data_IF_584856834073
#
_entry.id   IF_584856834073
#
_cell.length_a   1.000
_cell.length_b   1.000
_cell.length_c   1.000
_cell.angle_alpha   90.00
_cell.angle_beta   90.00
_cell.angle_gamma   90.00
#
_symmetry.space_group_name_H-M   'P 1'
#
loop_
_entity.id
_entity.type
_entity.pdbx_description
1 polymer ?
#
# COMPACT_ATOMS: atom_id res chain seq x y z
N UNK A 1 -40.81 -8.33 16.29
CA UNK A 1 -39.58 -7.10 16.40
C UNK A 1 -38.88 -6.76 15.92
N UNK A 2 -38.24 -5.86 14.87
CA UNK A 2 -37.26 -5.82 14.09
C UNK A 2 -36.07 -4.97 14.96
N UNK A 3 -35.05 -5.68 15.19
CA UNK A 3 -34.07 -5.02 15.53
C UNK A 3 -33.27 -4.30 14.29
N UNK A 4 -33.44 -3.16 13.91
CA UNK A 4 -32.68 -2.75 13.04
C UNK A 4 -31.04 -2.19 13.63
N UNK A 5 -30.44 -3.59 12.77
CA UNK A 5 -29.19 -3.38 12.59
C UNK A 5 -28.53 -2.00 11.78
N UNK A 6 -27.81 -0.29 12.86
CA UNK A 6 -27.34 0.08 11.98
C UNK A 6 -25.71 -0.30 12.18
N UNK A 7 -25.70 -0.59 10.90
CA UNK A 7 -24.23 -0.66 9.77
C UNK A 7 -24.02 0.72 9.65
N UNK A 8 -22.61 1.12 10.37
CA UNK A 8 -22.21 2.59 10.31
C UNK A 8 -21.87 2.36 8.72
N UNK A 9 -22.11 3.14 8.21
CA UNK A 9 -21.70 3.53 6.63
C UNK A 9 -20.57 3.70 6.51
N UNK A 10 -18.93 3.36 6.45
CA UNK A 10 -17.80 4.03 6.58
C UNK A 10 -17.53 5.14 5.00
N UNK A 11 -18.79 5.31 4.38
CA UNK A 11 -18.24 5.83 3.11
C UNK A 11 -18.97 7.59 2.69
N UNK A 12 -19.29 8.07 4.05
CA UNK A 12 -20.03 9.67 3.86
C UNK A 12 -19.50 10.51 4.58
N UNK A 13 -18.36 11.02 3.82
CA UNK A 13 -18.69 13.14 4.07
C UNK A 13 -19.01 13.44 3.16
N UNK A 14 -19.97 13.98 3.21
CA UNK A 14 -20.78 14.75 2.70
C UNK A 14 -19.67 16.51 3.24
N UNK A 15 -19.76 16.91 2.14
CA UNK A 15 -19.27 18.50 1.71
C UNK A 15 -20.37 19.55 1.11
N UNK A 16 -20.67 20.60 1.68
CA UNK A 16 -21.39 21.54 2.10
C UNK A 16 -21.80 22.07 0.56
N UNK A 17 -21.28 21.16 -0.56
CA UNK A 17 -21.72 21.62 -2.15
C UNK A 17 -21.92 20.83 -3.03
N UNK A 18 -22.66 19.87 -2.39
CA UNK A 18 -23.76 18.59 -3.24
C UNK A 18 -22.70 17.74 -4.39
N UNK A 19 -21.05 18.61 -4.55
CA UNK A 19 -20.48 17.55 -5.91
C UNK A 19 -19.55 16.73 -5.28
N UNK A 20 -19.85 15.24 -5.21
CA UNK A 20 -18.80 14.39 -5.20
C UNK A 20 -17.50 14.32 -5.67
N UNK A 21 -16.54 14.47 -4.81
CA UNK A 21 -15.12 15.32 -4.98
C UNK A 21 -14.57 13.71 -5.31
N UNK A 22 -14.63 13.10 -6.83
CA UNK A 22 -13.64 11.66 -6.86
C UNK A 22 -12.44 12.50 -6.85
N UNK A 23 -11.48 11.94 -5.65
CA UNK A 23 -10.33 12.46 -5.36
C UNK A 23 -9.63 11.32 -6.30
N UNK A 24 -8.65 11.89 -7.46
CA UNK A 24 -8.33 10.51 -8.29
C UNK A 24 -7.11 9.83 -7.39
N UNK A 25 -7.56 9.06 -7.21
CA UNK A 25 -6.30 7.68 -6.55
C UNK A 25 -4.98 8.33 -7.59
N UNK A 26 -3.81 8.87 -6.47
CA UNK A 26 -2.95 8.94 -7.29
C UNK A 26 -2.31 8.02 -7.62
N UNK A 27 -1.98 7.18 -8.90
CA UNK A 27 -1.15 6.03 -9.26
C UNK A 27 0.03 6.06 -8.59
N UNK A 28 0.40 4.62 -7.94
CA UNK A 28 2.07 5.12 -7.58
C UNK A 28 2.76 3.84 -8.82
N UNK A 29 4.29 4.26 -9.12
CA UNK A 29 5.15 3.54 -9.99
C UNK A 29 4.26 1.93 -9.95
N UNK A 30 4.29 1.25 -9.16
CA UNK A 30 3.79 0.02 -9.31
C UNK A 30 2.33 0.06 -9.64
N UNK A 31 1.38 0.69 -9.39
CA UNK A 31 -0.07 0.55 -9.91
C UNK A 31 0.01 1.11 -11.55
N UNK A 32 1.03 1.89 -11.78
CA UNK A 32 0.97 2.69 -13.28
C UNK A 32 1.59 1.25 -14.08
N UNK A 33 2.97 0.65 -13.54
CA UNK A 33 3.57 -0.17 -13.57
C UNK A 33 2.45 -1.66 -14.30
N UNK A 34 2.11 -1.88 -13.47
CA UNK A 34 1.05 -2.77 -13.35
C UNK A 34 -0.50 -2.79 -14.17
N UNK A 35 -1.03 -1.64 -14.46
CA UNK A 35 -2.07 -0.82 -15.18
C UNK A 35 -2.20 -1.58 -16.87
N UNK A 36 -0.72 -1.59 -16.96
CA UNK A 36 -0.89 -2.56 -18.83
C UNK A 36 -1.13 -3.88 -18.35
N UNK A 37 -1.99 -4.67 -19.11
CA UNK A 37 -2.08 -5.94 -19.06
C UNK A 37 -1.04 -6.80 -19.67
N UNK A 38 -0.11 -6.56 -20.70
CA UNK A 38 1.44 -7.13 -20.71
C UNK A 38 2.12 -7.02 -19.75
N UNK A 39 2.14 -6.22 -19.01
CA UNK A 39 3.29 -6.11 -17.49
C UNK A 39 3.04 -7.35 -16.56
N UNK A 40 1.30 -7.39 -16.74
CA UNK A 40 0.29 -8.22 -15.75
C UNK A 40 1.11 -9.56 -15.76
N UNK A 41 0.42 -9.74 -17.64
CA UNK A 41 0.94 -10.92 -17.68
C UNK A 41 2.07 -11.70 -17.76
N UNK A 42 3.51 -10.62 -18.07
CA UNK A 42 4.72 -10.91 -17.76
C UNK A 42 4.93 -11.27 -16.02
N UNK A 43 4.34 -11.06 -14.97
CA UNK A 43 4.47 -10.80 -13.63
C UNK A 43 3.79 -12.27 -13.59
N UNK A 44 2.75 -12.57 -13.96
CA UNK A 44 2.26 -13.92 -13.79
C UNK A 44 2.64 -15.08 -14.42
N UNK A 45 3.05 -14.60 -15.73
CA UNK A 45 4.27 -16.18 -16.20
C UNK A 45 5.21 -16.19 -15.02
N UNK A 46 5.55 -15.50 -14.78
CA UNK A 46 7.05 -15.36 -13.52
C UNK A 46 6.84 -16.57 -12.32
N UNK A 47 5.35 -15.43 -11.56
CA UNK A 47 4.45 -16.69 -10.72
C UNK A 47 4.22 -18.00 -10.98
N UNK A 48 3.66 -18.17 -12.66
CA UNK A 48 3.45 -19.52 -13.13
C UNK A 48 3.60 -20.28 -14.22
N UNK A 49 5.26 -20.31 -14.19
CA UNK A 49 5.48 -21.04 -15.18
C UNK A 49 5.41 -21.86 -16.28
N UNK A 50 4.66 -22.93 -14.91
CA UNK A 50 3.19 -24.01 -15.97
C UNK A 50 2.84 -23.59 -17.24
N UNK A 51 1.98 -22.30 -17.04
CA UNK A 51 0.74 -21.82 -17.20
C UNK A 51 1.37 -21.40 -18.79
N UNK A 52 1.81 -21.99 -19.78
CA UNK A 52 2.47 -21.22 -21.31
C UNK A 52 1.24 -20.93 -22.15
N UNK A 53 -0.04 -21.39 -21.69
CA UNK A 53 -1.06 -21.19 -22.58
C UNK A 53 -1.44 -19.86 -22.14
N UNK A 54 -1.25 -19.01 -21.37
CA UNK A 54 -2.36 -18.35 -20.70
C UNK A 54 -1.80 -16.76 -21.88
N UNK A 55 -2.73 -15.61 -21.66
CA UNK A 55 -3.29 -14.87 -22.58
C UNK A 55 -3.39 -14.06 -22.18
N UNK A 56 -3.07 -12.42 -22.57
CA UNK A 56 -4.26 -11.27 -22.62
C UNK A 56 -5.62 -11.55 -22.06
N UNK A 57 -6.42 -12.09 -22.72
CA UNK A 57 -7.73 -12.17 -22.99
C UNK A 57 -8.26 -12.98 -21.26
N UNK A 58 -7.18 -14.17 -21.00
CA UNK A 58 -7.29 -14.89 -19.73
C UNK A 58 -7.45 -14.11 -18.32
N UNK A 59 -6.79 -12.38 -18.76
CA UNK A 59 -6.69 -11.91 -17.21
C UNK A 59 -8.63 -11.14 -17.60
N UNK A 60 -8.67 -11.29 -16.30
CA UNK A 60 -10.13 -10.68 -15.73
C UNK A 60 -9.79 -9.56 -14.87
N UNK A 61 -10.88 -8.46 -15.27
CA UNK A 61 -10.84 -7.68 -14.24
C UNK A 61 -11.43 -7.19 -13.24
N UNK A 62 -11.43 -8.43 -11.92
CA UNK A 62 -12.07 -7.83 -10.83
C UNK A 62 -11.06 -7.00 -10.51
N UNK A 63 -11.32 -5.33 -10.92
CA UNK A 63 -10.52 -4.47 -10.58
C UNK A 63 -10.79 -4.50 -9.21
N UNK A 64 -9.89 -4.77 -8.21
CA UNK A 64 -8.95 -3.39 -7.25
C UNK A 64 -8.05 -2.96 -7.68
N UNK A 65 -8.19 -1.99 -8.86
CA UNK A 65 -7.72 -0.51 -9.34
C UNK A 65 -8.03 0.17 -8.18
N UNK A 66 -7.46 0.59 -7.08
CA UNK A 66 -7.38 1.82 -6.11
C UNK A 66 -8.69 2.44 -5.65
N UNK A 67 -10.24 1.48 -5.74
CA UNK A 67 -11.31 2.29 -5.60
C UNK A 67 -11.43 2.21 -3.87
N UNK A 68 -11.06 1.25 -3.25
CA UNK A 68 -11.46 1.53 -1.48
C UNK A 68 -10.53 1.05 -0.73
N UNK A 69 -9.65 2.30 -0.99
CA UNK A 69 -8.75 2.29 0.49
C UNK A 69 -7.93 3.96 -0.10
N UNK A 70 -8.90 4.92 0.80
CA UNK A 70 -7.74 5.99 0.69
C UNK A 70 -6.51 6.13 1.64
N UNK A 71 -5.94 5.09 1.77
CA UNK A 71 -4.97 4.95 2.97
C UNK A 71 -3.84 4.25 2.03
N UNK A 72 -2.67 4.60 2.46
CA UNK A 72 -1.29 5.00 1.46
C UNK A 72 -0.46 3.59 1.05
N UNK A 73 -1.22 2.51 0.48
CA UNK A 73 -1.07 1.21 0.16
C UNK A 73 -1.48 1.24 -0.98
N UNK A 74 -0.29 0.53 -1.96
CA UNK A 74 -0.40 0.12 -3.70
C UNK A 74 -0.61 -1.42 -3.25
N UNK A 75 -1.22 -1.77 -3.69
CA UNK A 75 -1.86 -3.08 -3.80
C UNK A 75 -2.31 -3.71 -5.48
N UNK A 76 -2.06 -4.99 -6.12
CA UNK A 76 -2.39 -5.15 -7.26
C UNK A 76 -3.42 -6.70 -7.11
N UNK A 77 -4.78 -6.48 -7.12
CA UNK A 77 -5.57 -7.73 -7.48
C UNK A 77 -6.13 -7.57 -8.60
N UNK A 78 -5.80 -9.10 -8.98
CA UNK A 78 -6.31 -9.55 -10.55
C UNK A 78 -6.61 -10.96 -10.61
N UNK A 79 -7.34 -11.06 -11.74
CA UNK A 79 -7.71 -12.15 -12.20
C UNK A 79 -7.18 -13.71 -13.36
N UNK A 80 -6.96 -14.34 -12.98
CA UNK A 80 -6.06 -15.32 -14.40
C UNK A 80 -7.34 -16.66 -14.00
N UNK A 81 -8.07 -16.42 -14.95
CA UNK A 81 -9.02 -17.40 -14.75
C UNK A 81 -9.64 -17.77 -13.51
N UNK A 82 -9.85 -18.73 -13.05
CA UNK A 82 -10.26 -19.13 -11.76
C UNK A 82 -8.98 -19.18 -10.78
N UNK A 83 -8.31 -18.03 -10.45
CA UNK A 83 -7.24 -17.32 -9.91
C UNK A 83 -7.26 -16.36 -9.34
N UNK A 84 -7.49 -16.15 -8.31
CA UNK A 84 -7.67 -14.50 -7.46
C UNK A 84 -6.14 -14.35 -6.62
N UNK A 85 -5.37 -13.52 -7.68
CA UNK A 85 -3.72 -13.17 -7.29
C UNK A 85 -4.54 -11.63 -6.48
N UNK A 86 -3.58 -11.53 -5.11
CA UNK A 86 -3.62 -10.22 -4.68
C UNK A 86 -1.75 -10.01 -4.27
N UNK A 87 -0.99 -9.51 -4.42
CA UNK A 87 -0.44 -8.96 -4.05
C UNK A 87 0.13 -7.52 -3.81
N UNK A 88 0.48 -7.41 -2.60
CA UNK A 88 1.04 -6.18 -1.80
C UNK A 88 2.28 -5.61 -2.14
N UNK A 89 2.26 -4.26 -2.17
CA UNK A 89 3.56 -4.07 -2.78
C UNK A 89 4.45 -3.63 -1.38
N UNK A 90 5.24 -2.80 -1.39
CA UNK A 90 6.54 -3.27 -0.88
C UNK A 90 6.93 -2.21 0.23
N UNK A 91 7.14 -3.14 1.56
CA UNK A 91 7.95 -2.16 2.79
C UNK A 91 8.75 -2.49 2.57
N UNK A 92 10.17 -1.25 2.58
CA UNK A 92 11.51 -1.70 2.72
C UNK A 92 11.61 -2.10 4.13
N UNK A 93 10.66 -1.50 5.80
CA UNK A 93 10.54 -2.30 6.78
C UNK A 93 9.66 -3.45 6.47
N UNK A 94 10.72 -4.36 6.91
CA UNK A 94 9.80 -6.17 7.04
C UNK A 94 8.77 -6.02 8.22
N UNK A 95 7.53 -6.38 8.02
CA UNK A 95 6.73 -6.77 9.45
C UNK A 95 5.26 -7.48 8.65
N UNK A 96 5.46 -8.67 9.97
CA UNK A 96 4.84 -10.09 9.69
C UNK A 96 2.92 -9.20 9.68
N UNK A 97 2.99 -8.11 10.12
CA UNK A 97 1.32 -7.29 9.88
C UNK A 97 0.97 -7.57 8.76
N UNK A 98 1.78 -7.78 7.08
CA UNK A 98 1.69 -7.85 5.94
C UNK A 98 0.23 -8.82 5.80
N UNK A 99 0.44 -10.18 6.40
CA UNK A 99 -0.37 -10.91 6.46
C UNK A 99 -1.98 -10.62 7.20
N UNK A 100 -2.07 -9.41 7.89
CA UNK A 100 -3.53 -9.13 8.09
C UNK A 100 -3.85 -8.58 7.19
N UNK A 101 -3.28 -8.04 6.44
CA UNK A 101 -3.62 -6.63 5.29
C UNK A 101 -3.79 -7.44 4.24
N UNK A 102 -3.15 -8.54 3.81
CA UNK A 102 -3.34 -9.63 2.79
C UNK A 102 -5.01 -10.10 2.81
N UNK A 103 -5.12 -10.61 3.85
CA UNK A 103 -6.53 -11.11 4.74
C UNK A 103 -7.55 -10.22 4.29
N UNK A 104 -7.67 -8.80 4.93
CA UNK A 104 -8.37 -7.68 4.62
C UNK A 104 -8.78 -7.87 3.38
N UNK A 105 -7.44 -7.72 2.49
CA UNK A 105 -7.87 -7.46 0.92
C UNK A 105 -8.81 -8.76 0.32
N UNK A 106 -8.35 -10.01 0.65
CA UNK A 106 -8.74 -10.82 0.07
C UNK A 106 -10.27 -10.95 0.37
N UNK A 107 -10.66 -10.78 1.42
CA UNK A 107 -11.77 -10.65 1.87
C UNK A 107 -13.15 -9.40 1.36
N UNK A 108 -12.21 -8.51 0.79
CA UNK A 108 -12.58 -7.73 0.32
C UNK A 108 -12.85 -7.54 -1.20
N UNK A 109 -12.25 -8.57 -1.89
CA UNK A 109 -12.09 -9.19 -2.93
C UNK A 109 -12.67 -10.03 -3.12
N UNK A 110 -13.34 -10.86 -2.53
CA UNK A 110 -14.37 -12.19 -2.58
C UNK A 110 -15.17 -10.83 -2.61
N UNK A 111 -16.00 -9.78 -1.01
CA UNK A 111 -17.07 -9.05 -1.54
C UNK A 111 -17.09 -8.30 -3.02
N UNK A 112 -16.31 -8.00 -3.55
CA UNK A 112 -16.59 -7.39 -4.97
C UNK A 112 -17.04 -8.47 -5.57
N UNK A 113 -16.57 -9.94 -5.13
CA UNK A 113 -16.81 -10.38 -6.42
C UNK A 113 -18.03 -11.42 -6.24
N UNK A 114 -18.54 -11.10 -4.96
CA UNK A 114 -20.11 -11.17 -5.10
C UNK A 114 -20.88 -10.34 -4.83
N UNK A 115 -20.60 -9.27 -4.86
CA UNK A 115 -21.18 -8.15 -5.22
C UNK A 115 -22.42 -8.48 -6.58
N UNK A 116 -22.24 -9.30 -7.64
CA UNK A 116 -22.42 -9.36 -9.20
C UNK A 116 -23.08 -10.51 -8.85
N UNK A 117 -23.49 -11.80 -7.77
CA UNK A 117 -23.80 -13.02 -7.59
C UNK A 117 -24.09 -13.20 -6.05
N UNK A 118 -24.81 -12.21 -5.56
CA UNK A 118 -25.68 -12.21 -4.20
C UNK A 118 -26.29 -13.40 -4.01
N UNK A 119 -27.39 -13.20 -4.98
CA UNK A 119 -28.67 -13.92 -4.82
C UNK A 119 -28.28 -15.86 -4.60
N UNK A 120 -26.50 -16.01 -5.40
CA UNK A 120 -25.93 -17.76 -5.80
C UNK A 120 -25.76 -17.77 -4.09
N UNK A 121 -24.99 -16.81 -3.18
CA UNK A 121 -24.61 -16.94 -1.99
C UNK A 121 -25.71 -17.99 -0.82
N UNK A 122 -27.42 -17.43 -1.31
CA UNK A 122 -28.15 -17.76 -0.24
C UNK A 122 -29.09 -19.32 -1.38
N UNK A 123 -28.33 -19.78 -2.49
CA UNK A 123 -28.55 -20.51 -3.10
C UNK A 123 -28.34 -21.96 -2.43
N UNK A 124 -29.25 -23.21 -2.92
CA UNK A 124 -28.19 -24.82 -2.45
C UNK A 124 -27.17 -24.96 -3.69
N UNK A 125 -26.83 -24.18 -4.44
CA UNK A 125 -26.07 -24.60 -5.53
C UNK A 125 -24.23 -23.92 -4.51
N UNK A 126 -23.36 -24.82 -4.83
CA UNK A 126 -22.42 -24.53 -4.50
C UNK A 126 -21.80 -23.64 -5.73
N UNK A 127 -21.50 -22.62 -5.17
CA UNK A 127 -20.43 -21.29 -5.65
C UNK A 127 -19.21 -21.35 -6.13
N UNK A 128 -18.91 -21.17 -7.14
CA UNK A 128 -17.50 -21.51 -7.97
C UNK A 128 -16.51 -20.21 -6.85
N UNK A 129 -15.48 -20.32 -6.06
CA UNK A 129 -14.78 -19.30 -5.35
C UNK A 129 -13.26 -19.46 -6.21
N UNK A 130 -12.79 -18.79 -6.66
CA UNK A 130 -11.78 -18.25 -7.12
C UNK A 130 -10.68 -18.74 -6.07
N UNK A 131 -9.67 -19.29 -6.49
CA UNK A 131 -8.28 -19.71 -5.27
C UNK A 131 -7.39 -18.52 -5.32
N UNK A 132 -7.34 -18.25 -3.88
CA UNK A 132 -6.87 -17.33 -3.86
C UNK A 132 -5.45 -17.10 -3.33
N UNK A 133 -4.36 -16.49 -4.45
CA UNK A 133 -2.82 -16.66 -4.27
C UNK A 133 -2.32 -15.08 -3.46
N UNK A 134 -1.78 -15.41 -2.38
CA UNK A 134 -1.43 -13.98 -1.91
C UNK A 134 0.16 -13.60 -1.63
N UNK A 135 0.82 -12.67 -2.38
CA UNK A 135 2.05 -12.60 -2.08
C UNK A 135 2.07 -11.16 -1.81
N UNK A 136 3.50 -11.46 -1.10
CA UNK A 136 4.09 -9.47 -1.01
C UNK A 136 5.37 -9.26 -1.56
N UNK A 137 5.61 -8.41 -2.01
CA UNK A 137 6.83 -8.01 -2.52
C UNK A 137 7.69 -7.59 -1.52
N UNK A 138 9.01 -8.08 -0.98
CA UNK A 138 10.26 -7.30 -0.22
C UNK A 138 10.62 -6.57 -0.76
N UNK A 139 11.44 -5.66 -0.72
CA UNK A 139 12.73 -4.44 -1.31
C UNK A 139 13.59 -3.93 -0.45
N UNK A 140 13.18 -4.62 1.44
CA UNK A 140 13.93 -4.08 2.49
C UNK A 140 15.59 -5.48 2.40
N UNK A 141 16.22 -5.30 3.10
CA UNK A 141 17.66 -5.91 3.09
C UNK A 141 17.58 -7.28 4.06
N UNK A 142 18.38 -8.34 3.58
CA UNK A 142 18.46 -9.59 4.38
C UNK A 142 17.21 -10.37 4.03
N UNK A 143 17.82 -11.81 4.11
CA UNK A 143 16.98 -13.01 4.01
C UNK A 143 15.60 -12.94 4.55
N UNK A 144 14.34 -13.62 3.84
CA UNK A 144 13.24 -13.48 4.42
C UNK A 144 12.59 -14.89 4.52
N UNK A 145 11.98 -15.74 4.72
CA UNK A 145 11.24 -16.71 4.56
C UNK A 145 10.64 -16.66 3.29
N UNK A 146 10.46 -18.04 2.73
CA UNK A 146 9.37 -17.68 0.97
C UNK A 146 7.94 -17.65 1.19
N UNK A 147 8.02 -17.81 2.28
CA UNK A 147 6.07 -18.06 3.01
C UNK A 147 6.05 -17.90 3.93
N UNK A 148 5.48 -16.88 4.80
CA UNK A 148 4.78 -16.59 5.93
C UNK A 148 3.34 -16.74 6.40
N UNK A 149 2.58 -17.45 7.31
CA UNK A 149 1.58 -18.11 7.85
C UNK A 149 0.80 -17.11 9.18
N UNK A 150 -0.40 -16.70 8.81
CA UNK A 150 -0.97 -16.92 9.87
C UNK A 150 -1.08 -17.31 11.53
N UNK A 151 -1.06 -18.51 11.53
CA UNK A 151 -0.99 -19.20 12.13
C UNK A 151 0.39 -19.52 12.91
N UNK A 152 1.53 -19.47 12.25
CA UNK A 152 2.61 -18.96 12.30
C UNK A 152 3.32 -18.26 13.33
N UNK A 153 2.99 -17.13 13.04
CA UNK A 153 3.55 -15.69 13.28
C UNK A 153 2.46 -14.93 14.40
N UNK A 154 1.28 -15.63 14.46
CA UNK A 154 0.41 -14.96 15.67
C UNK A 154 -0.49 -15.83 16.36
N UNK A 155 -0.03 -16.81 16.33
CA UNK A 155 -0.67 -18.56 16.95
C UNK A 155 -0.17 -19.52 17.14
N UNK A 156 1.03 -18.86 17.45
CA UNK A 156 2.30 -20.17 17.68
C UNK A 156 2.12 -21.63 16.85
N UNK A 157 1.93 -21.82 15.68
CA UNK A 157 1.31 -22.60 15.07
C UNK A 157 0.61 -23.20 14.82
N UNK A 158 -0.21 -22.92 15.87
CA UNK A 158 -1.97 -23.97 15.83
C UNK A 158 -2.42 -24.09 14.91
N UNK A 159 -2.75 -25.33 14.69
CA UNK A 159 -4.25 -25.47 13.68
C UNK A 159 -5.58 -24.60 13.78
N UNK A 160 -5.97 -22.98 12.76
CA UNK A 160 -6.43 -22.87 13.21
C UNK A 160 -8.10 -22.57 12.44
N UNK A 161 -9.27 -22.01 12.60
CA UNK A 161 -10.29 -22.04 11.91
C UNK A 161 -10.30 -21.44 10.40
N UNK A 162 -8.99 -20.71 10.36
CA UNK A 162 -8.44 -19.63 9.61
C UNK A 162 -7.35 -19.60 9.38
N UNK A 163 -6.63 -19.95 8.28
CA UNK A 163 -5.33 -19.62 7.39
C UNK A 163 -5.10 -18.84 6.42
N UNK A 164 -3.64 -17.98 6.75
CA UNK A 164 -3.29 -16.97 5.19
C UNK A 164 -2.13 -17.60 5.59
N UNK A 165 -1.76 -17.60 3.93
CA UNK A 165 -0.16 -17.96 3.79
C UNK A 165 -0.02 -16.82 2.57
N UNK A 166 1.13 -15.99 2.50
CA UNK A 166 1.88 -15.24 1.52
C UNK A 166 3.00 -15.69 1.31
N UNK A 167 3.46 -15.64 0.31
CA UNK A 167 4.33 -16.04 -0.34
C UNK A 167 5.28 -14.64 -0.54
N UNK A 168 6.51 -14.62 -0.49
CA UNK A 168 7.49 -13.68 -0.17
C UNK A 168 8.54 -13.73 -1.29
N UNK A 169 8.22 -12.43 -2.36
CA UNK A 169 8.95 -12.34 -3.31
C UNK A 169 10.07 -11.42 -2.87
N UNK A 170 11.00 -11.92 -3.22
CA UNK A 170 12.70 -10.89 -2.77
C UNK A 170 13.22 -10.96 -4.17
N UNK A 171 14.69 -9.97 -4.04
CA UNK A 171 15.16 -10.11 -5.15
C UNK A 171 16.02 -11.18 -5.66
N UNK A 172 16.02 -11.38 -6.53
CA UNK A 172 16.47 -12.47 -7.20
C UNK A 172 17.52 -12.68 -8.72
N UNK A 173 18.27 -13.42 -8.96
CA UNK A 173 19.09 -13.02 -10.63
C UNK A 173 18.36 -13.04 -11.52
N UNK A 174 17.02 -13.47 -11.58
CA UNK A 174 16.32 -13.26 -13.12
C UNK A 174 15.91 -11.74 -13.20
N UNK A 175 15.89 -11.72 -14.77
CA UNK A 175 15.60 -10.52 -15.79
C UNK A 175 14.19 -10.48 -15.91
N UNK A 176 13.25 -10.29 -14.99
CA UNK A 176 12.04 -10.28 -15.32
C UNK A 176 11.59 -8.88 -14.58
N UNK A 177 9.99 -8.73 -15.23
CA UNK A 177 9.78 -7.26 -14.26
C UNK A 177 9.52 -7.15 -12.96
N UNK A 178 9.20 -8.05 -12.25
CA UNK A 178 8.88 -8.04 -10.41
C UNK A 178 10.67 -8.01 -10.11
N UNK A 179 10.94 -8.42 -10.50
CA UNK A 179 12.71 -7.85 -10.36
C UNK A 179 13.33 -7.13 -10.39
N UNK A 180 13.11 -6.11 -11.39
CA UNK A 180 13.67 -5.35 -12.16
C UNK A 180 12.59 -3.87 -11.37
N UNK A 181 11.16 -4.21 -11.05
CA UNK A 181 10.47 -3.15 -9.70
C UNK A 181 11.61 -3.36 -8.35
N UNK A 182 11.91 -4.46 -8.11
CA UNK A 182 12.79 -4.70 -6.93
C UNK A 182 14.03 -3.65 -6.92
N UNK A 183 14.76 -3.93 -7.81
CA UNK A 183 15.70 -3.41 -8.03
C UNK A 183 15.51 -1.81 -8.18
N UNK A 184 14.81 -1.37 -9.08
CA UNK A 184 14.04 0.23 -8.95
C UNK A 184 14.15 0.84 -7.49
N UNK A 185 13.25 0.01 -6.60
CA UNK A 185 12.96 -0.12 -5.51
C UNK A 185 14.10 0.09 -4.49
N UNK A 186 15.04 -0.42 -4.93
CA UNK A 186 16.35 -0.81 -3.93
C UNK A 186 16.86 0.77 -4.23
N UNK A 187 17.20 0.79 -5.79
CA UNK A 187 18.25 1.75 -6.33
C UNK A 187 17.80 3.29 -5.38
N UNK A 188 16.05 3.35 -5.39
CA UNK A 188 15.58 4.45 -5.19
C UNK A 188 15.94 4.67 -3.67
N UNK A 189 15.62 3.79 -2.58
CA UNK A 189 15.51 3.51 -1.25
C UNK A 189 17.74 3.96 -1.00
N UNK A 190 18.43 3.60 -2.23
CA UNK A 190 19.60 3.82 -1.84
C UNK A 190 20.02 5.83 -2.50
N UNK A 191 19.54 5.98 -3.56
CA UNK A 191 19.41 7.47 -3.64
C UNK A 191 18.50 8.11 -2.55
N UNK A 192 17.57 7.84 -2.57
CA UNK A 192 17.07 8.72 -0.97
C UNK A 192 17.91 8.85 0.18
N UNK A 193 18.65 7.75 0.54
CA UNK A 193 19.55 7.73 1.61
C UNK A 193 20.65 9.56 1.31
N UNK A 194 21.45 9.51 0.01
CA UNK A 194 21.90 10.32 -0.33
C UNK A 194 21.21 11.59 -0.79
N UNK A 195 20.28 11.69 -1.46
CA UNK A 195 19.72 13.06 -1.29
C UNK A 195 18.83 13.78 -1.30
N UNK A 196 18.47 12.59 -0.16
CA UNK A 196 16.61 12.64 0.74
C UNK A 196 15.91 12.83 0.10
N UNK A 197 14.28 13.05 0.09
CA UNK A 197 13.36 13.13 -0.58
C UNK A 197 12.99 14.08 -1.79
N UNK A 198 14.36 14.13 -2.43
CA UNK A 198 14.48 15.33 -3.46
C UNK A 198 13.87 14.89 -4.58
N UNK A 199 13.75 15.61 -5.72
CA UNK A 199 13.86 15.46 -7.22
C UNK A 199 14.89 14.44 -7.76
N UNK A 200 16.04 15.52 -6.70
CA UNK A 200 17.60 14.65 -7.73
C UNK A 200 17.61 13.37 -7.46
N UNK A 201 17.12 12.62 -6.19
CA UNK A 201 16.83 11.36 -5.30
C UNK A 201 16.15 10.46 -6.92
N UNK A 202 15.16 11.21 -7.18
CA UNK A 202 14.15 10.51 -8.21
C UNK A 202 14.96 10.61 -9.75
N UNK A 203 15.51 11.96 -10.42
CA UNK A 203 16.44 11.64 -11.09
C UNK A 203 17.52 10.78 -11.16
N UNK A 204 18.15 11.02 -10.39
CA UNK A 204 19.36 9.91 -10.23
C UNK A 204 19.00 8.54 -10.47
N UNK A 205 17.70 7.79 -9.49
CA UNK A 205 17.01 6.46 -9.51
C UNK A 205 16.66 6.33 -10.95
N UNK A 206 15.68 7.15 -12.57
CA UNK A 206 16.03 6.85 -13.19
C UNK A 206 16.75 7.11 -13.91
N UNK A 207 17.55 7.46 -14.21
CA UNK A 207 18.98 7.53 -14.85
C UNK A 207 19.69 6.08 -14.58
N UNK A 208 20.38 5.69 -13.49
CA UNK A 208 20.89 4.55 -12.59
C UNK A 208 20.20 3.09 -13.42
N UNK A 209 18.65 3.51 -13.32
CA UNK A 209 17.98 2.52 -13.87
C UNK A 209 17.50 2.50 -15.30
N UNK A 210 17.85 3.04 -15.92
CA UNK A 210 18.09 3.25 -17.83
C UNK A 210 19.46 2.68 -18.10
N UNK A 211 20.60 3.27 -17.38
CA UNK A 211 21.87 3.14 -17.79
C UNK A 211 22.17 1.30 -17.43
N UNK A 212 21.49 0.49 -16.78
CA UNK A 212 21.18 -0.81 -15.95
C UNK A 212 20.57 -1.60 -16.65
N UNK A 213 19.32 -1.04 -17.54
CA UNK A 213 18.84 -1.95 -18.23
C UNK A 213 17.36 -2.05 -17.35
N UNK A 214 17.02 -1.38 -16.48
CA UNK A 214 15.83 -2.14 -15.26
C UNK A 214 14.95 -0.86 -15.48
N UNK A 215 13.50 -1.39 -16.13
CA UNK A 215 12.40 -1.25 -16.53
C UNK A 215 12.58 0.54 -17.14
N UNK A 216 13.74 -0.34 -18.27
CA UNK A 216 14.19 1.06 -19.15
C UNK A 216 12.73 1.30 -19.75
N UNK A 217 12.05 0.43 -20.80
CA UNK A 217 11.69 0.57 -21.92
C UNK A 217 10.40 1.41 -21.35
N UNK A 218 9.75 1.31 -20.11
CA UNK A 218 8.82 1.82 -18.97
C UNK A 218 9.27 3.16 -18.76
N UNK A 219 10.78 3.81 -18.04
CA UNK A 219 10.74 4.65 -18.08
C UNK A 219 11.53 5.53 -18.78
N UNK A 220 12.13 4.58 -20.10
CA UNK A 220 11.59 6.06 -21.27
C UNK A 220 10.73 6.69 -21.89
N UNK A 221 9.81 5.99 -21.61
CA UNK A 221 8.23 5.91 -22.20
C UNK A 221 7.50 6.85 -21.10
N UNK A 222 7.85 7.09 -20.20
CA UNK A 222 6.90 7.42 -18.93
C UNK A 222 7.69 8.06 -17.95
N UNK A 223 8.83 9.21 -18.06
CA UNK A 223 9.80 9.37 -17.13
C UNK A 223 9.15 10.36 -16.24
N UNK A 224 8.04 11.63 -17.22
CA UNK A 224 7.69 12.81 -16.64
C UNK A 224 6.29 12.10 -15.37
N UNK A 225 5.55 11.13 -15.72
CA UNK A 225 4.88 10.48 -15.10
C UNK A 225 5.70 10.40 -14.20
N UNK A 226 6.06 9.09 -13.93
CA UNK A 226 7.24 8.43 -12.84
C UNK A 226 7.50 9.57 -11.74
N UNK A 227 8.45 10.79 -12.20
CA UNK A 227 8.82 11.91 -11.53
C UNK A 227 7.49 12.34 -10.72
N UNK A 228 6.46 12.61 -11.85
CA UNK A 228 5.49 13.14 -11.05
C UNK A 228 4.53 12.10 -9.70
N UNK A 229 4.53 11.33 -9.87
CA UNK A 229 3.59 10.19 -8.93
C UNK A 229 4.60 10.10 -7.63
N UNK A 230 6.21 9.75 -7.88
CA UNK A 230 7.22 9.92 -6.72
C UNK A 230 7.56 10.51 -6.25
N UNK A 231 7.17 12.05 -6.89
CA UNK A 231 7.06 13.54 -6.15
C UNK A 231 6.35 13.75 -5.04
N UNK A 232 4.39 13.22 -5.73
CA UNK A 232 3.62 13.31 -5.22
C UNK A 232 3.31 12.72 -3.79
N UNK A 233 4.21 11.21 -4.06
CA UNK A 233 4.20 10.25 -2.63
C UNK A 233 5.19 10.93 -1.68
N UNK A 234 6.20 11.73 -1.85
CA UNK A 234 6.53 12.89 -1.01
C UNK A 234 5.80 14.07 -0.59
N UNK A 235 4.90 14.28 -0.58
CA UNK A 235 4.18 15.53 -0.13
C UNK A 235 3.12 14.77 0.20
N UNK A 236 2.17 13.60 0.19
CA UNK A 236 1.24 13.03 0.83
C UNK A 236 2.17 12.41 2.30
N UNK A 237 3.35 11.71 2.17
CA UNK A 237 4.24 11.46 3.47
C UNK A 237 4.43 12.66 4.16
N UNK A 238 4.70 13.88 3.98
CA UNK A 238 5.42 14.83 4.19
C UNK A 238 3.59 15.36 5.06
N UNK A 239 2.48 15.55 4.63
CA UNK A 239 1.45 15.78 5.07
C UNK A 239 1.06 14.87 6.03
N UNK A 240 1.04 13.80 6.21
CA UNK A 240 0.90 12.65 7.17
C UNK A 240 1.56 12.79 8.38
N UNK A 241 2.81 12.82 8.31
CA UNK A 241 3.48 12.92 9.08
C UNK A 241 3.71 14.36 9.88
N UNK A 242 3.36 15.21 9.53
CA UNK A 242 2.44 16.38 9.67
C UNK A 242 1.42 15.91 10.61
N UNK A 243 0.26 16.02 10.51
CA UNK A 243 -1.01 15.22 10.60
C UNK A 243 -0.49 14.59 11.78
N UNK A 244 0.14 12.99 12.13
CA UNK A 244 0.76 12.80 13.19
C UNK A 244 1.15 13.53 14.46
N UNK A 245 2.34 14.02 13.85
CA UNK A 245 2.55 14.92 15.34
C UNK A 245 1.82 16.28 15.37
N UNK A 246 1.44 16.91 14.80
CA UNK A 246 -0.01 17.30 15.28
C UNK A 246 -1.25 17.07 16.13
N UNK A 247 -1.27 15.83 15.99
CA UNK A 247 -2.78 15.13 16.94
C UNK A 247 -1.82 14.91 18.32
N UNK A 248 -0.34 14.85 17.95
CA UNK A 248 0.42 14.14 19.13
C UNK A 248 1.04 15.69 20.08
N UNK A 249 1.28 16.77 19.25
CA UNK A 249 1.35 17.51 20.29
C UNK A 249 -0.10 18.31 20.33
N UNK A 250 -1.03 18.22 19.94
CA UNK A 250 -2.00 18.83 20.59
C UNK A 250 -2.70 18.03 21.54
N UNK A 251 -2.77 16.72 21.58
CA UNK A 251 -2.91 15.69 22.88
C UNK A 251 -1.77 16.10 23.73
N UNK A 252 -0.28 16.37 23.74
CA UNK A 252 0.21 16.73 24.66
C UNK A 252 0.07 18.09 25.12
N UNK A 253 -0.40 19.13 24.65
CA UNK A 253 -0.88 20.72 25.23
C UNK A 253 -2.26 20.40 25.84
N UNK A 254 -3.04 19.73 25.07
CA UNK A 254 -4.11 19.67 26.33
C UNK A 254 -3.85 19.01 27.33
N UNK A 255 -3.35 18.28 27.64
CA UNK A 255 -2.51 17.47 28.95
C UNK A 255 -2.13 18.44 29.65
N UNK A 256 -0.96 19.36 29.08
CA UNK A 256 -0.24 20.20 29.90
C UNK A 256 -1.38 21.49 30.50
N UNK A 257 -2.60 21.68 29.97
CA UNK A 257 -3.29 23.03 30.38
C UNK A 257 -3.96 22.36 31.24
N UNK A 258 -4.30 20.91 31.27
CA UNK A 258 -5.79 19.95 31.92
C UNK A 258 -4.53 20.35 33.18
N UNK A 259 -3.05 19.79 33.78
CA UNK A 259 -2.53 20.03 34.72
C UNK A 259 -2.01 21.54 35.53
N UNK A 260 -2.90 22.45 34.26
CA UNK A 260 -2.33 24.21 35.16
C UNK A 260 -0.75 24.66 34.48
N UNK A 261 -0.07 24.17 33.53
CA UNK A 261 1.17 24.72 33.09
C UNK A 261 0.62 25.81 32.19
N UNK A 262 1.58 26.92 32.28
CA UNK A 262 1.61 27.86 31.23
C UNK A 262 1.97 28.07 29.78
N UNK A 263 1.52 28.56 28.80
CA UNK A 263 1.96 28.42 27.53
C UNK A 263 3.57 28.45 27.22
N UNK A 264 3.95 28.79 27.86
CA UNK A 264 5.67 28.50 28.20
C UNK A 264 6.73 27.76 28.65
N UNK A 265 5.57 27.26 29.79
CA UNK A 265 6.31 26.13 30.25
C UNK A 265 5.78 25.15 29.40
N UNK A 266 5.07 24.80 28.56
CA UNK A 266 4.33 24.00 27.77
C UNK A 266 4.84 23.91 26.07
N UNK A 267 5.20 25.61 25.59
CA UNK A 267 6.29 25.66 24.76
C UNK A 267 7.82 24.76 24.98
N UNK A 268 8.40 25.20 26.05
CA UNK A 268 9.60 24.26 26.75
C UNK A 268 9.03 22.77 26.50
N UNK A 269 8.25 22.37 27.12
CA UNK A 269 8.11 20.78 27.27
C UNK A 269 7.67 19.99 25.63
N UNK A 270 7.36 20.88 24.33
CA UNK A 270 6.78 20.57 23.69
C UNK A 270 8.26 20.63 22.29
N UNK A 271 9.33 21.41 22.88
CA UNK A 271 10.79 21.40 22.31
C UNK A 271 10.69 20.26 22.28
N UNK A 272 10.89 19.74 23.74
CA UNK A 272 11.71 18.47 24.51
C UNK A 272 11.05 17.46 24.11
N UNK A 273 9.90 17.42 23.78
CA UNK A 273 9.54 15.91 24.20
C UNK A 273 9.22 16.05 22.17
N UNK A 274 9.20 16.64 21.66
CA UNK A 274 8.97 16.36 20.01
C UNK A 274 10.34 16.62 19.45
N UNK A 275 12.04 17.43 19.80
CA UNK A 275 12.56 17.81 19.12
C UNK A 275 12.54 18.55 18.58
N UNK A 276 11.57 19.82 18.51
CA UNK A 276 11.25 20.80 17.91
C UNK A 276 11.83 21.80 17.84
N UNK A 277 12.07 22.76 16.68
CA UNK A 277 12.68 24.03 16.86
C UNK A 277 11.59 25.15 17.98
N UNK A 278 12.40 25.68 18.68
CA UNK A 278 11.45 26.79 19.61
C UNK A 278 10.26 27.36 18.57
N UNK A 279 10.61 28.15 17.64
CA UNK A 279 9.76 28.74 16.43
C UNK A 279 8.48 27.81 15.81
N UNK A 280 8.83 26.53 15.88
CA UNK A 280 7.86 25.68 15.36
C UNK A 280 7.15 25.41 16.34
N UNK A 281 7.80 25.04 17.71
CA UNK A 281 6.88 24.48 18.74
C UNK A 281 5.67 25.82 19.56
N UNK A 282 6.54 27.02 19.22
CA UNK A 282 5.71 27.95 19.72
C UNK A 282 4.49 28.26 18.67
N UNK A 283 4.81 28.14 17.54
CA UNK A 283 3.12 28.40 16.75
C UNK A 283 2.35 26.91 16.77
N UNK A 284 2.78 25.72 16.55
CA UNK A 284 2.00 24.77 17.18
C UNK A 284 1.39 25.00 18.81
N UNK A 285 2.19 25.26 19.62
CA UNK A 285 1.53 25.54 21.14
C UNK A 285 0.32 26.58 20.66
N UNK A 286 0.50 27.76 20.35
CA UNK A 286 -0.56 28.86 20.06
C UNK A 286 -1.59 28.12 19.47
N UNK A 287 -1.70 27.45 18.20
CA UNK A 287 -2.86 26.86 17.39
C UNK A 287 -3.48 26.08 18.44
N UNK A 288 -2.71 25.22 19.09
CA UNK A 288 -3.44 24.19 20.18
C UNK A 288 -4.23 24.75 21.87
N UNK A 289 -3.39 25.32 22.26
CA UNK A 289 -3.95 25.90 23.43
C UNK A 289 -5.37 26.37 23.90
#
# INVERSE_FOLDING_TARGET
MAETNNFIDLDEVKTEDGGFVKRTVKDSVFSDLFEKKENVLKLYKKLHPEDVDVTEDDLSDITIQNVLINDVFNDLGFMVRDRLMILAEAQSTWTVNIIIRALIYLARSYQLYFDDVREELYSEKKMELPEPELYVIYVGDGDKPSEISLSNEFFGGRNTSLEVKVKVISESDSDDIVNQYIIFSKVYNEQRAIYGRTKEAIEETIRICKDRNILKDYLESREKEVVTMMMALFDEKEVMETHVLNREVESYVSACKSFGATIEETIEKVVNQFRLKEFTAKKMVERFW
#
